data_IF_656396686140
#
_entry.id   IF_656396686140
#
_cell.length_a   1.000
_cell.length_b   1.000
_cell.length_c   1.000
_cell.angle_alpha   90.00
_cell.angle_beta   90.00
_cell.angle_gamma   90.00
#
_symmetry.space_group_name_H-M   'P 1'
#
loop_
_entity.id
_entity.type
_entity.pdbx_description
1 polymer ?
#
# COMPACT_ATOMS: atom_id res chain seq x y z
N UNK A 1 13.11 13.50 -18.36
CA UNK A 1 11.93 13.39 -17.71
C UNK A 1 11.81 12.85 -16.89
N UNK A 2 11.39 11.55 -17.29
CA UNK A 2 11.21 10.21 -16.42
C UNK A 2 12.07 10.01 -15.40
N UNK A 3 13.35 10.01 -15.02
CA UNK A 3 14.26 10.07 -13.95
C UNK A 3 14.04 10.80 -12.78
N UNK A 4 13.35 12.18 -13.33
CA UNK A 4 13.00 13.17 -12.51
C UNK A 4 11.63 13.41 -11.46
N UNK A 5 11.11 12.19 -12.67
CA UNK A 5 9.27 12.33 -11.75
C UNK A 5 9.61 10.94 -10.63
N UNK A 6 10.61 10.08 -11.05
CA UNK A 6 10.86 8.98 -10.26
C UNK A 6 11.28 9.41 -9.05
N UNK A 7 12.20 10.09 -8.79
CA UNK A 7 12.71 11.39 -7.95
C UNK A 7 12.07 11.86 -6.72
N UNK A 8 11.36 12.73 -7.75
CA UNK A 8 9.73 13.57 -7.03
C UNK A 8 8.98 12.18 -6.30
N UNK A 9 8.53 11.12 -7.17
CA UNK A 9 7.73 10.50 -6.30
C UNK A 9 8.01 9.69 -5.21
N UNK A 10 9.61 9.60 -5.32
CA UNK A 10 10.28 8.94 -4.14
C UNK A 10 10.14 10.27 -2.82
N UNK A 11 11.09 11.34 -2.58
CA UNK A 11 11.03 12.18 -1.99
C UNK A 11 9.50 12.67 -1.43
N UNK A 12 8.38 12.75 -2.20
CA UNK A 12 7.55 13.30 -1.93
C UNK A 12 6.39 12.07 -0.86
N UNK A 13 6.75 11.01 -1.14
CA UNK A 13 6.23 9.63 -0.33
C UNK A 13 7.08 10.07 1.06
N UNK A 14 8.26 10.07 0.88
CA UNK A 14 9.24 9.91 2.08
C UNK A 14 8.52 10.79 3.03
N UNK A 15 8.89 12.31 2.45
CA UNK A 15 7.96 13.17 3.15
C UNK A 15 6.62 13.16 4.07
N UNK A 16 5.93 12.70 3.13
CA UNK A 16 4.40 12.30 3.47
C UNK A 16 4.26 10.83 4.81
N UNK A 17 5.03 9.94 4.37
CA UNK A 17 5.76 8.53 5.17
C UNK A 17 6.39 9.54 6.72
N UNK A 18 7.34 10.26 6.25
CA UNK A 18 8.42 10.99 7.95
C UNK A 18 6.81 11.71 8.54
N UNK A 19 5.94 12.80 7.93
CA UNK A 19 4.48 13.42 8.53
C UNK A 19 4.02 12.62 9.50
N UNK A 20 3.25 10.88 8.70
CA UNK A 20 2.66 9.78 9.30
C UNK A 20 3.60 9.42 10.43
N UNK A 21 4.54 9.27 10.97
CA UNK A 21 5.28 8.69 11.65
C UNK A 21 5.69 9.87 12.90
N UNK A 22 5.59 10.90 12.33
CA UNK A 22 5.48 12.07 13.27
C UNK A 22 4.18 12.05 14.38
N UNK A 23 2.76 11.86 13.19
CA UNK A 23 1.79 12.01 13.80
C UNK A 23 1.06 10.23 14.50
N UNK A 24 1.63 9.19 13.86
CA UNK A 24 1.20 7.93 14.65
C UNK A 24 2.47 6.87 14.85
N UNK A 25 3.29 7.02 15.04
CA UNK A 25 4.40 6.06 15.34
C UNK A 25 4.08 4.93 16.51
N UNK A 26 3.84 4.00 14.85
CA UNK A 26 3.68 2.40 15.53
C UNK A 26 3.96 1.57 14.51
N UNK A 27 4.34 0.02 14.83
CA UNK A 27 4.97 -0.77 13.87
C UNK A 27 4.33 -0.98 12.36
N UNK A 28 2.82 -1.22 12.94
CA UNK A 28 2.31 -1.10 11.62
C UNK A 28 2.00 -0.10 10.47
N UNK A 29 2.66 1.11 10.88
CA UNK A 29 2.62 2.19 10.10
C UNK A 29 4.17 2.62 9.72
N UNK A 30 4.97 1.88 10.17
CA UNK A 30 6.43 1.75 9.92
C UNK A 30 6.26 0.76 8.74
N UNK A 31 5.67 -0.37 9.29
CA UNK A 31 6.14 -1.34 7.86
C UNK A 31 4.60 -1.14 6.70
N UNK A 32 3.62 -0.80 6.42
CA UNK A 32 3.21 -0.29 5.18
C UNK A 32 3.65 0.99 4.59
N UNK A 33 4.50 2.00 5.62
CA UNK A 33 5.42 2.76 4.63
C UNK A 33 6.81 2.52 4.37
N UNK A 34 7.32 1.98 4.75
CA UNK A 34 8.62 0.91 4.79
C UNK A 34 7.65 -0.20 2.90
N UNK A 35 6.82 -0.81 2.94
CA UNK A 35 6.55 -1.59 1.89
C UNK A 35 6.93 -0.85 0.37
N UNK A 36 6.01 0.49 0.45
CA UNK A 36 5.58 1.30 -0.40
C UNK A 36 6.82 2.09 -0.76
N UNK A 37 7.50 2.60 0.18
CA UNK A 37 9.04 2.99 0.33
C UNK A 37 9.92 2.63 -0.62
N UNK A 38 10.03 1.28 -0.24
CA UNK A 38 11.52 0.23 -0.87
C UNK A 38 11.55 0.56 -2.34
N UNK A 39 10.13 0.13 -3.09
CA UNK A 39 9.99 0.41 -4.21
C UNK A 39 10.30 1.62 -5.39
N UNK A 40 10.11 2.83 -4.42
CA UNK A 40 10.49 3.84 -4.53
C UNK A 40 11.78 4.54 -4.77
N UNK A 41 12.56 3.74 -4.24
CA UNK A 41 14.10 4.12 -3.91
C UNK A 41 14.33 3.88 -5.47
N UNK A 42 15.15 4.70 -5.83
CA UNK A 42 15.77 4.99 -7.37
C UNK A 42 16.92 3.78 -7.33
N UNK A 43 16.81 2.92 -6.53
CA UNK A 43 17.93 1.29 -6.78
C UNK A 43 17.71 0.59 -7.78
N UNK A 44 19.28 0.40 -9.05
CA UNK A 44 18.92 -0.27 -10.06
C UNK A 44 18.44 0.66 -11.21
N UNK A 45 18.28 1.94 -10.98
CA UNK A 45 17.50 2.80 -12.48
C UNK A 45 18.31 2.47 -13.75
N UNK A 46 17.67 2.10 -15.08
CA UNK A 46 18.49 2.30 -15.78
C UNK A 46 18.19 2.78 -16.93
N UNK A 47 18.60 3.08 -17.88
CA UNK A 47 17.29 3.03 -19.36
C UNK A 47 16.89 2.78 -20.03
N UNK A 48 17.18 1.42 -19.91
CA UNK A 48 15.94 0.10 -20.37
C UNK A 48 14.92 -0.78 -19.37
N UNK A 49 14.85 0.12 -18.30
CA UNK A 49 13.53 -0.16 -17.20
C UNK A 49 13.16 0.94 -16.92
N UNK A 50 13.33 2.39 -17.14
CA UNK A 50 12.92 3.64 -16.64
C UNK A 50 11.45 3.68 -16.78
N UNK A 51 10.77 3.09 -18.09
CA UNK A 51 9.21 2.97 -18.45
C UNK A 51 8.79 2.35 -17.31
N UNK A 52 8.94 1.23 -17.05
CA UNK A 52 8.12 0.10 -15.96
C UNK A 52 8.87 0.55 -14.83
N UNK A 53 10.05 1.21 -14.44
CA UNK A 53 10.38 1.84 -13.14
C UNK A 53 9.34 2.94 -12.73
N UNK A 54 9.09 3.86 -13.91
CA UNK A 54 8.37 5.23 -13.57
C UNK A 54 6.97 4.30 -12.96
N UNK A 55 6.38 3.44 -14.24
CA UNK A 55 5.09 3.10 -13.85
C UNK A 55 5.23 2.48 -12.58
N UNK A 56 5.76 1.51 -12.33
CA UNK A 56 5.79 1.17 -10.66
C UNK A 56 5.92 2.18 -9.52
N UNK A 57 6.59 3.02 -9.68
CA UNK A 57 7.02 4.19 -9.05
C UNK A 57 5.49 5.08 -8.64
N UNK A 58 4.86 5.38 -9.85
CA UNK A 58 3.43 6.34 -9.54
C UNK A 58 2.50 5.26 -8.87
N UNK A 59 2.46 3.94 -9.06
CA UNK A 59 1.48 2.86 -8.55
C UNK A 59 1.63 3.16 -6.64
N UNK A 60 2.95 2.80 -6.71
CA UNK A 60 3.30 2.86 -5.13
C UNK A 60 3.39 3.79 -4.54
N UNK A 61 3.38 5.03 -5.11
CA UNK A 61 3.02 6.51 -4.46
C UNK A 61 1.66 6.50 -4.07
N UNK A 62 0.79 5.80 -5.64
CA UNK A 62 -1.25 6.45 -5.08
C UNK A 62 -1.01 4.99 -4.36
N UNK A 63 -1.08 4.17 -4.18
CA UNK A 63 -1.35 2.90 -3.23
C UNK A 63 -0.72 3.54 -1.74
N UNK A 64 0.17 3.84 -1.95
CA UNK A 64 1.02 4.09 -0.80
C UNK A 64 0.58 5.30 0.46
N UNK A 65 0.60 6.22 -0.51
CA UNK A 65 -0.17 7.60 -0.06
C UNK A 65 -1.96 7.27 0.24
N UNK A 66 -2.65 6.41 -0.10
CA UNK A 66 -3.88 5.87 0.11
C UNK A 66 -3.83 4.87 1.44
N UNK A 67 -3.12 4.39 1.63
CA UNK A 67 -3.05 3.62 2.63
C UNK A 67 -2.23 4.06 3.90
N UNK A 68 -0.90 5.35 4.06
CA UNK A 68 -0.83 5.32 4.47
C UNK A 68 -1.70 6.70 5.52
N UNK A 69 -2.25 7.63 4.73
CA UNK A 69 -3.33 8.21 5.15
C UNK A 69 -4.33 7.72 5.90
N UNK A 70 -4.80 6.57 5.39
CA UNK A 70 -5.94 5.97 6.06
C UNK A 70 -5.64 5.55 7.33
N UNK A 71 -4.03 4.71 7.36
CA UNK A 71 -3.61 3.98 8.82
C UNK A 71 -3.93 5.21 9.36
N UNK A 72 -3.29 6.48 9.02
CA UNK A 72 -2.89 7.56 9.75
C UNK A 72 -4.03 8.02 10.38
N UNK A 73 -5.34 8.00 9.66
CA UNK A 73 -6.68 8.31 10.37
C UNK A 73 -7.27 7.83 11.34
N UNK A 74 -7.18 5.93 11.02
CA UNK A 74 -8.19 4.70 11.08
C UNK A 74 -7.45 4.23 12.81
N UNK A 75 -5.96 4.48 12.88
CA UNK A 75 -5.32 3.83 13.67
C UNK A 75 -4.76 4.64 14.96
N UNK A 76 -5.32 4.15 16.12
CA UNK A 76 -4.58 4.79 17.56
C UNK A 76 -3.43 4.56 17.76
N UNK A 77 -2.31 4.97 18.49
CA UNK A 77 -1.51 4.76 19.33
C UNK A 77 -1.76 3.49 20.22
N UNK A 78 -2.58 3.26 20.79
CA UNK A 78 -3.11 2.54 21.78
C UNK A 78 -4.02 1.76 21.32
N UNK A 79 -3.97 0.78 20.10
CA UNK A 79 -5.26 0.72 19.78
C UNK A 79 -4.30 -0.80 19.05
N UNK A 80 -2.88 -0.97 19.06
CA UNK A 80 -2.51 -1.87 18.39
C UNK A 80 -0.74 -2.90 19.56
N UNK A 81 -1.47 -3.41 20.68
CA UNK A 81 -0.92 -3.55 21.85
C UNK A 81 0.14 -4.85 21.00
N UNK A 82 1.70 -5.18 20.88
CA UNK A 82 2.13 -5.97 20.32
C UNK A 82 2.27 -7.46 20.94
N UNK A 83 1.14 -8.03 20.74
CA UNK A 83 0.37 -9.60 21.30
C UNK A 83 0.44 -10.64 20.69
N UNK A 84 0.08 -11.55 20.88
CA UNK A 84 0.66 -12.67 20.22
C UNK A 84 -0.34 -13.10 18.82
N UNK A 85 -1.86 -12.60 19.03
CA UNK A 85 -2.88 -12.28 18.01
C UNK A 85 -2.40 -11.47 16.68
N UNK A 86 -1.76 -10.66 17.41
CA UNK A 86 -1.04 -9.62 16.63
C UNK A 86 0.00 -10.50 15.75
N UNK A 87 0.80 -10.77 16.40
CA UNK A 87 1.92 -12.14 16.26
C UNK A 87 1.35 -12.94 14.66
N UNK A 88 0.70 -13.62 15.41
CA UNK A 88 0.00 -14.42 14.63
C UNK A 88 -0.67 -14.23 12.99
N UNK A 89 -1.73 -12.84 12.97
CA UNK A 89 -1.72 -12.03 11.82
C UNK A 89 -0.44 -11.51 10.74
N UNK A 90 0.31 -10.73 11.58
CA UNK A 90 1.59 -10.33 11.01
C UNK A 90 2.19 -12.25 10.42
N UNK A 91 2.49 -13.05 10.58
CA UNK A 91 3.06 -13.87 10.27
C UNK A 91 2.10 -14.72 9.28
N UNK A 92 1.00 -15.06 9.85
CA UNK A 92 -0.18 -15.37 8.68
C UNK A 92 -0.91 -15.08 7.45
N UNK A 93 -0.75 -13.49 7.41
CA UNK A 93 -1.38 -12.59 6.21
C UNK A 93 -0.75 -11.91 6.07
N UNK A 94 0.01 -10.89 6.80
CA UNK A 94 0.61 -9.47 6.36
C UNK A 94 1.92 -9.43 5.73
N UNK A 95 2.67 -10.63 6.38
CA UNK A 95 4.39 -10.14 5.95
C UNK A 95 3.87 -10.88 4.60
N UNK A 96 3.46 -12.15 4.02
CA UNK A 96 3.37 -13.00 2.97
C UNK A 96 2.79 -11.80 2.02
N UNK A 97 1.84 -10.78 2.55
CA UNK A 97 1.46 -10.03 1.80
C UNK A 97 2.29 -8.92 1.42
N UNK A 98 3.17 -8.36 2.41
CA UNK A 98 4.25 -7.23 1.77
C UNK A 98 5.34 -7.91 1.42
N UNK A 99 5.23 -8.84 1.83
CA UNK A 99 6.87 -9.79 0.84
C UNK A 99 6.46 -10.32 -1.00
N UNK A 100 4.76 -10.16 -1.17
CA UNK A 100 4.20 -10.45 -2.49
C UNK A 100 4.20 -8.93 -3.05
N UNK A 101 4.22 -7.88 -2.35
CA UNK A 101 3.43 -6.72 -3.04
C UNK A 101 5.47 -6.10 -3.42
N UNK A 102 6.30 -6.27 -2.29
CA UNK A 102 7.67 -5.83 -2.56
C UNK A 102 7.75 -6.66 -3.88
N UNK A 103 8.17 -8.31 -3.92
CA UNK A 103 8.74 -8.81 -5.37
C UNK A 103 7.83 -8.72 -5.98
N UNK A 104 6.68 -8.37 -6.38
CA UNK A 104 6.08 -7.87 -7.53
C UNK A 104 6.61 -6.68 -8.18
N UNK A 105 6.78 -5.71 -7.31
CA UNK A 105 7.37 -4.01 -7.44
C UNK A 105 8.75 -3.65 -8.03
N UNK A 106 9.75 -5.11 -7.24
CA UNK A 106 11.16 -5.16 -7.74
C UNK A 106 11.06 -5.73 -8.88
N UNK A 107 10.12 -6.94 -9.23
CA UNK A 107 9.86 -7.80 -10.35
C UNK A 107 9.92 -6.51 -11.66
N UNK A 108 8.70 -5.98 -11.63
CA UNK A 108 7.94 -5.02 -12.32
C UNK A 108 9.09 -4.10 -12.97
N UNK A 109 9.70 -3.44 -11.70
CA UNK A 109 10.41 -1.82 -12.10
C UNK A 109 11.82 -2.57 -12.72
N UNK A 110 11.97 -3.73 -12.58
CA UNK A 110 13.37 -4.43 -13.02
C UNK A 110 13.42 -5.23 -14.70
N UNK A 111 12.09 -5.15 -14.76
CA UNK A 111 12.23 -5.52 -16.43
C UNK A 111 12.22 -4.73 -17.78
N UNK A 112 13.24 -5.10 -18.14
CA UNK A 112 13.48 -4.14 -19.60
C UNK A 112 12.83 -4.00 -20.69
N UNK A 113 11.68 -4.86 -21.30
CA UNK A 113 10.60 -5.23 -21.98
C UNK A 113 9.96 -3.97 -21.88
N UNK A 114 9.79 -3.38 -23.33
CA UNK A 114 8.93 -2.07 -23.24
C UNK A 114 7.53 -2.61 -23.11
N UNK A 115 6.70 -1.78 -22.50
CA UNK A 115 5.26 -1.58 -21.95
C UNK A 115 4.37 -1.68 -23.28
N UNK A 116 3.66 -2.51 -23.88
CA UNK A 116 2.68 -2.09 -24.87
C UNK A 116 1.51 -0.82 -24.55
N UNK A 117 1.08 -1.04 -25.54
CA UNK A 117 -0.11 0.02 -25.41
C UNK A 117 -1.69 -0.52 -24.51
N UNK A 118 -1.52 -1.96 -25.64
CA UNK A 118 -2.50 -2.76 -24.76
C UNK A 118 -2.20 -3.14 -23.33
N UNK A 119 -0.67 -3.41 -23.10
CA UNK A 119 -0.54 -4.17 -21.75
C UNK A 119 -0.99 -2.27 -20.72
N UNK A 120 -0.31 -1.72 -20.82
CA UNK A 120 -0.62 -0.44 -20.12
C UNK A 120 -1.90 -0.35 -20.55
N UNK A 121 -3.06 -0.20 -21.12
CA UNK A 121 -4.32 -0.02 -20.88
C UNK A 121 -4.78 -1.00 -19.82
N UNK A 122 -4.16 -2.68 -20.18
CA UNK A 122 -5.14 -3.40 -19.19
C UNK A 122 -4.50 -3.09 -18.02
N UNK A 123 -3.44 -2.77 -17.53
CA UNK A 123 -2.51 -2.47 -16.32
C UNK A 123 -3.40 -1.47 -15.61
N UNK A 124 -3.68 -0.20 -16.43
CA UNK A 124 -4.04 0.84 -15.91
C UNK A 124 -5.74 0.58 -14.97
N UNK A 125 -6.45 -0.26 -16.37
CA UNK A 125 -7.82 -0.46 -16.19
C UNK A 125 -7.59 -1.26 -14.30
N UNK A 126 -6.85 -2.42 -14.47
CA UNK A 126 -6.98 -3.08 -12.99
C UNK A 126 -6.26 -1.61 -12.13
N UNK A 127 -5.75 -1.36 -12.05
CA UNK A 127 -4.92 -0.21 -11.26
C UNK A 127 -6.06 0.43 -10.67
N UNK A 128 -6.76 0.94 -11.35
CA UNK A 128 -8.07 2.27 -11.40
C UNK A 128 -9.10 1.21 -10.55
N UNK A 129 -9.76 0.19 -11.10
CA UNK A 129 -10.68 -0.22 -10.30
C UNK A 129 -10.12 -1.25 -9.28
N UNK A 130 -8.84 -1.58 -8.25
CA UNK A 130 -8.32 -1.76 -7.46
C UNK A 130 -8.20 -1.14 -6.25
N UNK A 131 -7.74 0.43 -7.39
CA UNK A 131 -7.74 1.84 -6.21
C UNK A 131 -9.06 2.25 -6.22
N UNK A 132 -10.24 2.08 -6.67
CA UNK A 132 -11.84 2.59 -6.14
C UNK A 132 -11.98 1.58 -5.22
N UNK A 133 -11.93 -0.07 -5.71
CA UNK A 133 -12.46 -1.10 -4.12
C UNK A 133 -11.67 -0.63 -3.29
N UNK A 134 -10.63 -0.37 -3.24
CA UNK A 134 -9.69 0.00 -1.82
C UNK A 134 -10.40 1.06 -1.21
N UNK A 135 -10.93 2.16 -1.77
CA UNK A 135 -11.41 3.27 -1.09
C UNK A 135 -12.44 2.97 -1.05
N UNK A 136 -13.58 2.27 -1.68
CA UNK A 136 -14.62 1.69 -1.32
C UNK A 136 -14.89 0.38 0.02
N UNK A 137 -13.89 0.09 -0.32
CA UNK A 137 -13.86 -0.93 1.04
C UNK A 137 -13.59 -0.01 2.42
N UNK A 138 -12.58 0.91 2.60
CA UNK A 138 -12.40 1.42 3.66
C UNK A 138 -13.39 2.29 3.88
N UNK A 139 -14.08 3.24 3.13
CA UNK A 139 -15.63 3.71 3.07
C UNK A 139 -16.67 3.45 3.79
N UNK A 140 -16.63 2.17 3.59
CA UNK A 140 -17.54 0.71 3.79
C UNK A 140 -17.54 0.20 5.68
N UNK A 141 -16.11 -0.29 6.02
CA UNK A 141 -15.63 -0.27 7.20
C UNK A 141 -15.89 0.74 8.19
N UNK A 142 -15.91 2.01 7.03
CA UNK A 142 -15.94 3.50 8.11
C UNK A 142 -15.08 3.76 8.81
N UNK A 143 -14.53 4.99 8.95
CA UNK A 143 -13.04 5.54 9.80
C UNK A 143 -13.27 4.67 11.28
N UNK A 144 -13.89 4.02 11.42
CA UNK A 144 -14.15 3.01 12.37
C UNK A 144 -13.34 2.14 13.04
N UNK A 145 -13.21 1.22 11.71
CA UNK A 145 -12.57 -0.06 12.05
C UNK A 145 -11.67 -0.56 11.06
N UNK A 146 -10.37 -0.16 10.10
CA UNK A 146 -9.57 -0.39 9.61
C UNK A 146 -8.64 -1.88 11.29
N UNK A 147 -9.46 -2.17 11.83
CA UNK A 147 -9.13 -3.10 12.86
C UNK A 147 -9.38 -4.41 12.20
N UNK A 148 -8.05 -4.43 11.30
CA UNK A 148 -7.96 -6.17 11.02
C UNK A 148 -7.43 -6.88 12.23
N UNK A 149 -7.32 -6.48 13.57
CA UNK A 149 -6.76 -6.70 14.20
C UNK A 149 -8.03 -8.57 14.85
N UNK A 150 -7.61 -9.57 15.05
CA UNK A 150 -8.71 -10.36 15.64
C UNK A 150 -8.88 -9.91 17.07
N UNK A 151 -7.62 -9.14 18.05
CA UNK A 151 -8.05 -8.24 18.93
C UNK A 151 -9.52 -7.23 19.25
N UNK A 152 -9.89 -7.20 18.08
CA UNK A 152 -11.30 -6.50 18.01
C UNK A 152 -12.09 -7.25 17.54
N UNK A 153 -12.70 -8.63 17.37
CA UNK A 153 -13.07 -9.53 16.98
C UNK A 153 -14.86 -9.20 17.83
N UNK A 154 -14.63 -9.01 19.10
CA UNK A 154 -16.02 -9.10 20.08
C UNK A 154 -16.60 -7.93 19.61
N UNK A 155 -16.10 -6.73 19.22
CA UNK A 155 -16.52 -5.25 18.64
C UNK A 155 -17.16 -5.21 17.11
N UNK A 156 -16.19 -5.76 16.09
CA UNK A 156 -16.60 -6.04 15.06
C UNK A 156 -18.40 -6.49 14.98
N UNK A 157 -19.20 -5.57 14.13
CA UNK A 157 -20.57 -5.94 13.56
C UNK A 157 -19.67 -6.46 11.84
N UNK A 158 -20.26 -7.58 11.57
CA UNK A 158 -19.55 -8.07 10.58
C UNK A 158 -21.01 -6.79 9.45
N UNK A 159 -20.92 -6.65 8.49
CA UNK A 159 -21.32 -5.80 7.43
C UNK A 159 -21.71 -6.54 6.46
N UNK A 160 -23.16 -6.84 6.05
CA UNK A 160 -23.75 -7.85 5.42
C UNK A 160 -23.88 -6.71 4.15
N UNK A 161 -23.75 -5.55 4.25
CA UNK A 161 -24.14 -4.55 3.03
C UNK A 161 -23.63 -4.61 1.86
N UNK A 162 -23.21 -4.01 0.44
CA UNK A 162 -22.77 -3.61 -0.08
C UNK A 162 -21.97 -4.28 -0.89
N UNK A 163 -20.68 -4.12 -0.70
CA UNK A 163 -19.79 -5.02 -1.82
C UNK A 163 -19.60 -6.02 -0.65
N UNK A 164 -19.77 -6.18 0.94
CA UNK A 164 -19.58 -7.45 1.88
C UNK A 164 -20.95 -8.29 1.25
N UNK A 165 -21.92 -7.80 0.87
CA UNK A 165 -23.41 -8.90 0.70
C UNK A 165 -23.23 -9.44 -0.79
N UNK A 166 -22.21 -8.97 -1.55
CA UNK A 166 -22.08 -9.78 -3.14
C UNK A 166 -20.91 -11.01 -2.87
N UNK A 167 -19.93 -11.67 -1.47
CA UNK A 167 -19.40 -12.37 -1.37
C UNK A 167 -20.22 -13.33 -0.17
#
# INVERSE_FOLDING_TARGET
>A
MASLLIYINFFVFLAIFIIALARNSNFNTILVGLTYLAPLVPFGLHSENMERFLLVSYFNLIFGLIEIIVFVITVKPGDTPFDKEHLKQLFGHTLPIVVALLGLSFLGRSTEFPVSAMELGVIITLFVLGSVMRIIAICQIGAAAFKFDIVFREKQKLKTDQLYGLM
#
